data_IF_401015275110
#
_entry.id   IF_401015275110
#
_cell.length_a   1.000
_cell.length_b   1.000
_cell.length_c   1.000
_cell.angle_alpha   90.00
_cell.angle_beta   90.00
_cell.angle_gamma   90.00
#
_symmetry.space_group_name_H-M   'P 1'
#
loop_
_entity.id
_entity.type
_entity.pdbx_description
1 polymer ?
#
# COMPACT_ATOMS: atom_id res chain seq x y z
N UNK A 1 -28.88 -11.91 23.97
CA UNK A 1 -27.75 -12.36 23.45
C UNK A 1 -27.40 -11.45 21.95
N UNK A 2 -26.23 -10.93 21.89
CA UNK A 2 -25.39 -10.53 20.71
C UNK A 2 -24.95 -9.09 21.18
N UNK A 3 -23.30 -9.29 22.13
CA UNK A 3 -22.98 -7.94 21.86
C UNK A 3 -22.14 -7.80 20.98
N UNK A 4 -22.35 -6.74 20.22
CA UNK A 4 -21.58 -5.91 19.48
C UNK A 4 -20.13 -5.11 20.09
N UNK A 5 -19.16 -5.95 19.66
CA UNK A 5 -18.01 -5.12 19.82
C UNK A 5 -17.65 -4.62 19.03
N UNK A 6 -17.73 -3.01 19.12
CA UNK A 6 -17.57 -2.22 17.76
C UNK A 6 -15.63 -1.67 18.63
N UNK A 7 -14.36 -2.32 17.91
CA UNK A 7 -13.19 -1.65 18.01
C UNK A 7 -13.06 -0.02 17.64
N UNK A 8 -13.66 0.61 18.69
CA UNK A 8 -13.24 1.84 18.62
C UNK A 8 -11.90 2.10 18.45
N UNK A 9 -11.05 2.61 17.58
CA UNK A 9 -9.89 2.80 17.51
C UNK A 9 -9.19 3.49 18.95
N UNK A 10 -8.80 3.12 20.12
CA UNK A 10 -8.17 3.75 21.20
C UNK A 10 -7.03 4.47 20.42
N UNK A 11 -6.85 5.00 20.29
CA UNK A 11 -5.71 6.15 20.43
C UNK A 11 -5.02 6.19 21.78
N UNK A 12 -4.55 5.26 22.20
CA UNK A 12 -3.44 4.95 23.31
C UNK A 12 -3.00 5.87 23.62
N UNK A 13 -2.31 7.00 24.14
CA UNK A 13 -1.23 8.02 24.27
C UNK A 13 -0.29 7.37 24.91
N UNK A 14 0.46 6.15 23.73
CA UNK A 14 1.70 5.54 24.21
C UNK A 14 2.70 6.79 23.38
N UNK A 15 3.85 7.22 24.53
CA UNK A 15 4.66 7.92 23.55
C UNK A 15 5.57 7.27 22.63
N UNK A 16 5.96 7.77 21.96
CA UNK A 16 6.72 7.34 20.43
C UNK A 16 7.83 6.89 21.12
N UNK A 17 8.43 5.40 20.38
CA UNK A 17 9.14 4.78 20.57
C UNK A 17 10.29 5.59 20.29
N UNK A 18 11.37 5.63 21.35
CA UNK A 18 12.93 6.13 21.36
C UNK A 18 13.76 5.99 20.30
N UNK A 19 13.52 4.84 19.56
CA UNK A 19 14.14 4.66 18.82
C UNK A 19 13.64 5.54 17.10
N UNK A 20 12.43 5.54 17.34
CA UNK A 20 11.66 6.31 16.24
C UNK A 20 12.13 7.75 15.05
N UNK A 21 12.85 8.69 16.15
CA UNK A 21 13.28 10.10 15.80
C UNK A 21 14.33 9.63 14.77
N UNK A 22 15.28 9.17 15.09
CA UNK A 22 16.64 8.58 14.66
C UNK A 22 16.48 8.19 13.58
N UNK A 23 15.51 6.61 13.27
CA UNK A 23 15.17 5.84 12.05
C UNK A 23 14.33 7.13 11.01
N UNK A 24 13.81 7.85 11.48
CA UNK A 24 13.08 9.30 10.70
C UNK A 24 14.41 9.77 10.03
N UNK A 25 15.02 10.37 10.97
CA UNK A 25 16.25 11.08 10.99
C UNK A 25 17.19 10.26 9.60
N UNK A 26 17.58 9.03 9.42
CA UNK A 26 18.02 7.92 8.73
C UNK A 26 17.82 8.12 7.56
N UNK A 27 15.94 7.84 7.28
CA UNK A 27 15.48 8.00 6.14
C UNK A 27 15.26 9.06 5.44
N UNK A 28 15.51 10.60 6.37
CA UNK A 28 15.99 12.32 5.51
C UNK A 28 16.87 11.87 4.70
N UNK A 29 18.00 11.49 5.28
CA UNK A 29 19.09 11.45 5.32
C UNK A 29 19.24 10.55 3.84
N UNK A 30 19.36 9.61 3.44
CA UNK A 30 18.81 8.70 2.64
C UNK A 30 17.83 9.18 1.23
N UNK A 31 16.79 9.60 1.76
CA UNK A 31 15.93 10.49 0.49
C UNK A 31 16.63 11.90 0.14
N UNK A 32 17.70 12.75 1.40
CA UNK A 32 18.20 13.55 0.58
C UNK A 32 18.96 13.08 -0.75
N UNK A 33 19.70 11.46 -0.81
CA UNK A 33 20.71 11.19 -1.83
C UNK A 33 19.75 10.61 -3.41
N UNK A 34 18.04 10.83 -3.49
CA UNK A 34 17.67 10.92 -4.02
C UNK A 34 17.58 11.96 -5.12
N UNK A 35 17.45 11.99 -6.60
CA UNK A 35 18.33 12.86 -7.32
C UNK A 35 17.77 14.37 -7.19
N UNK A 36 18.31 14.95 -7.17
CA UNK A 36 18.26 16.65 -6.83
C UNK A 36 17.46 17.11 -8.13
N UNK A 37 16.10 17.20 -8.15
CA UNK A 37 14.78 17.97 -8.83
C UNK A 37 15.24 19.56 -7.98
N UNK A 38 14.87 20.50 -8.79
CA UNK A 38 15.09 21.73 -8.66
C UNK A 38 13.76 22.20 -7.88
N UNK A 39 12.28 21.64 -7.70
CA UNK A 39 11.34 21.75 -6.47
C UNK A 39 11.07 21.11 -5.93
N UNK A 40 11.57 21.55 -4.35
CA UNK A 40 10.62 20.71 -3.71
C UNK A 40 9.39 20.43 -3.61
N UNK A 41 9.06 18.85 -4.26
CA UNK A 41 7.38 18.69 -3.75
C UNK A 41 6.70 18.61 -2.57
N UNK A 42 7.32 19.20 -1.57
CA UNK A 42 6.56 19.65 -0.13
C UNK A 42 6.28 21.03 -0.03
N UNK A 43 6.52 21.75 -1.27
CA UNK A 43 6.17 23.24 -1.84
C UNK A 43 4.95 23.10 -2.68
N UNK A 44 4.58 21.88 -3.18
CA UNK A 44 3.18 21.20 -4.51
C UNK A 44 2.05 21.25 -3.09
N UNK A 45 1.69 22.28 -2.01
CA UNK A 45 0.52 22.01 -1.78
C UNK A 45 -0.89 22.41 -2.39
N UNK A 46 -0.56 23.46 -3.33
CA UNK A 46 -1.59 23.03 -3.92
C UNK A 46 -2.25 22.30 -5.03
N UNK A 47 -1.70 20.97 -5.38
CA UNK A 47 -2.07 20.30 -6.40
C UNK A 47 -2.82 18.73 -5.13
N UNK A 48 -1.67 19.23 -4.19
CA UNK A 48 -2.20 17.58 -3.30
C UNK A 48 -3.73 17.68 -2.89
N UNK A 49 -4.05 16.28 -3.23
CA UNK A 49 -5.55 16.52 -2.87
C UNK A 49 -6.21 16.40 -1.86
N UNK A 50 -7.20 16.92 -1.31
CA UNK A 50 -7.50 17.17 0.28
C UNK A 50 -7.69 16.11 1.11
N UNK A 51 -7.76 16.07 2.23
CA UNK A 51 -8.20 14.88 3.20
C UNK A 51 -9.06 14.57 3.36
N UNK A 52 -10.04 13.62 3.14
CA UNK A 52 -11.34 13.33 3.41
C UNK A 52 -11.52 13.31 4.81
N UNK A 53 -13.28 14.05 5.17
CA UNK A 53 -13.73 14.08 6.65
C UNK A 53 -14.19 12.78 7.48
N UNK A 54 -14.03 12.88 8.20
CA UNK A 54 -14.38 11.47 8.99
C UNK A 54 -15.86 10.71 8.72
N UNK A 55 -16.59 11.50 7.79
CA UNK A 55 -17.98 11.12 7.44
C UNK A 55 -17.98 9.98 6.24
N UNK A 56 -16.21 10.38 5.47
CA UNK A 56 -16.56 9.23 4.22
C UNK A 56 -16.61 7.40 4.54
N UNK A 57 -17.17 7.34 3.89
CA UNK A 57 -17.60 5.89 3.70
C UNK A 57 -16.39 4.94 3.35
N UNK A 58 -15.79 3.81 4.05
CA UNK A 58 -15.23 2.83 3.04
C UNK A 58 -16.14 2.18 2.10
N UNK A 59 -15.07 1.63 1.31
CA UNK A 59 -15.84 0.70 -0.08
C UNK A 59 -15.01 -0.44 0.06
N UNK A 60 -16.30 -0.92 0.44
CA UNK A 60 -16.49 -2.78 0.81
C UNK A 60 -15.29 -3.12 -0.51
N UNK A 61 -14.02 -4.29 -0.39
CA UNK A 61 -13.72 -5.18 -1.45
C UNK A 61 -14.24 -6.44 -1.74
N UNK A 62 -15.04 -6.93 -3.05
CA UNK A 62 -15.56 -8.04 -3.02
C UNK A 62 -15.19 -9.08 -2.14
N UNK A 63 -15.64 -10.21 -1.93
CA UNK A 63 -15.25 -11.29 -1.21
C UNK A 63 -15.10 -12.93 -2.13
N UNK A 64 -15.43 -13.03 -3.06
CA UNK A 64 -15.30 -14.24 -3.65
C UNK A 64 -14.24 -13.40 -5.23
N UNK A 65 -13.31 -12.97 -5.34
CA UNK A 65 -12.17 -13.32 -6.36
C UNK A 65 -10.77 -13.83 -5.58
N UNK A 66 -11.08 -15.12 -5.27
CA UNK A 66 -9.34 -15.94 -5.47
C UNK A 66 -8.25 -15.53 -6.67
N UNK A 67 -7.04 -15.35 -7.31
CA UNK A 67 -6.81 -14.78 -8.23
C UNK A 67 -6.96 -16.22 -9.31
N UNK A 68 -7.03 -16.36 -10.60
CA UNK A 68 -7.11 -17.34 -10.98
C UNK A 68 -6.35 -18.59 -10.93
N UNK A 69 -6.70 -20.36 -10.66
CA UNK A 69 -6.02 -21.32 -10.48
C UNK A 69 -4.69 -20.90 -11.52
N UNK A 70 -3.83 -20.67 -11.53
CA UNK A 70 -2.60 -20.54 -12.42
C UNK A 70 -0.87 -21.38 -11.79
N UNK A 71 -0.40 -21.66 -13.22
CA UNK A 71 0.51 -22.88 -12.50
C UNK A 71 1.66 -22.14 -12.05
N UNK A 72 2.32 -22.16 -10.77
CA UNK A 72 3.23 -21.48 -10.27
C UNK A 72 4.46 -21.16 -11.04
N UNK A 73 5.20 -22.89 -12.02
CA UNK A 73 5.96 -22.81 -12.88
C UNK A 73 5.83 -21.46 -13.88
N UNK A 74 4.60 -21.18 -14.64
CA UNK A 74 4.28 -20.70 -15.40
C UNK A 74 4.31 -19.01 -15.60
N UNK A 75 3.84 -18.89 -14.20
CA UNK A 75 3.80 -17.79 -13.47
C UNK A 75 5.31 -16.97 -13.21
N UNK A 76 5.99 -17.38 -12.74
CA UNK A 76 7.36 -17.82 -12.28
C UNK A 76 8.27 -17.08 -13.83
N UNK A 77 8.10 -18.37 -14.66
CA UNK A 77 8.80 -17.85 -16.05
C UNK A 77 7.82 -16.57 -16.71
N UNK A 78 6.90 -15.87 -16.70
CA UNK A 78 6.27 -15.23 -17.54
C UNK A 78 6.69 -13.72 -16.82
N UNK A 79 6.40 -13.51 -15.68
CA UNK A 79 6.83 -12.58 -14.35
C UNK A 79 7.64 -11.61 -15.43
N UNK A 80 7.18 -10.33 -15.57
CA UNK A 80 8.07 -9.37 -15.79
C UNK A 80 7.43 -7.73 -15.37
N UNK A 81 8.53 -6.62 -15.37
CA UNK A 81 8.24 -5.85 -15.19
C UNK A 81 7.54 -4.84 -16.48
N UNK A 82 6.33 -4.38 -16.15
CA UNK A 82 6.24 -3.91 -17.41
C UNK A 82 5.65 -2.24 -16.86
N UNK A 83 5.95 -1.26 -18.08
CA UNK A 83 5.61 -0.26 -17.87
C UNK A 83 4.50 0.78 -19.28
N UNK A 84 4.10 -0.64 -19.58
CA UNK A 84 2.66 -0.55 -20.61
C UNK A 84 1.45 -1.01 -20.48
N UNK A 85 0.44 -0.74 -19.97
CA UNK A 85 -0.88 -0.26 -19.38
C UNK A 85 -1.86 -0.39 -20.77
N UNK A 86 -2.72 -0.68 -20.41
CA UNK A 86 -4.26 -0.86 -21.37
C UNK A 86 -4.99 0.20 -20.78
N UNK A 87 -5.83 0.53 -22.09
CA UNK A 87 -6.31 1.82 -21.88
C UNK A 87 -7.84 2.03 -21.17
N UNK A 88 -8.02 0.65 -20.57
CA UNK A 88 -9.70 0.73 -19.89
C UNK A 88 -9.03 0.38 -17.91
N UNK A 89 -9.83 0.83 -17.13
CA UNK A 89 -9.75 0.97 -15.62
C UNK A 89 -9.06 -0.40 -15.40
N UNK A 90 -8.42 -0.70 -14.14
CA UNK A 90 -8.37 -2.41 -13.52
C UNK A 90 -9.66 -2.45 -12.90
N UNK A 91 -10.23 -3.79 -12.72
CA UNK A 91 -11.29 -3.84 -12.40
C UNK A 91 -11.21 -4.04 -10.92
N UNK A 92 -12.19 -3.37 -10.01
CA UNK A 92 -12.35 -3.71 -8.63
C UNK A 92 -11.64 -5.30 -8.01
N UNK A 93 -12.59 -6.03 -8.59
CA UNK A 93 -12.18 -6.99 -8.37
C UNK A 93 -11.33 -8.00 -8.40
N UNK A 94 -10.40 -7.72 -9.79
CA UNK A 94 -9.02 -7.93 -10.04
C UNK A 94 -8.26 -7.38 -8.33
N UNK A 95 -7.90 -5.52 -8.60
CA UNK A 95 -7.48 -5.50 -7.45
C UNK A 95 -7.68 -6.10 -5.88
N UNK A 96 -9.03 -6.65 -6.00
CA UNK A 96 -9.59 -7.09 -4.47
C UNK A 96 -8.60 -8.72 -4.62
N UNK A 97 -8.69 -9.46 -5.59
CA UNK A 97 -7.61 -10.45 -5.83
C UNK A 97 -6.41 -10.18 -5.44
N UNK A 98 -5.39 -9.45 -5.86
CA UNK A 98 -4.56 -9.12 -6.17
C UNK A 98 -4.29 -9.16 -4.55
N UNK A 99 -4.53 -7.65 -3.85
CA UNK A 99 -4.62 -7.01 -2.69
C UNK A 99 -4.43 -8.82 -1.58
N UNK A 100 -5.66 -9.62 -2.04
CA UNK A 100 -5.85 -10.40 -0.58
C UNK A 100 -4.57 -11.89 -1.16
N UNK A 101 -4.28 -11.79 -1.90
CA UNK A 101 -3.44 -12.68 -2.63
C UNK A 101 -1.63 -12.71 -2.34
N UNK A 102 -1.73 -11.37 -2.09
CA UNK A 102 -0.22 -10.75 -1.99
C UNK A 102 -0.57 -10.44 -0.05
N UNK A 103 -1.17 -9.90 0.09
CA UNK A 103 -1.05 -9.53 1.83
C UNK A 103 -2.23 -9.29 2.70
N UNK A 104 -3.35 -9.97 2.28
CA UNK A 104 -4.53 -10.78 2.79
C UNK A 104 -4.37 -11.64 4.18
N UNK A 105 -4.86 -11.93 5.14
CA UNK A 105 -5.05 -13.01 6.00
C UNK A 105 -5.16 -14.37 5.79
N UNK A 106 -3.56 -15.09 5.59
CA UNK A 106 -3.77 -16.33 5.74
C UNK A 106 -3.74 -17.14 6.82
N UNK A 107 -3.81 -17.01 8.00
CA UNK A 107 -4.39 -17.39 8.93
C UNK A 107 -4.40 -17.18 9.99
N UNK A 108 -5.29 -17.46 11.26
CA UNK A 108 -5.52 -16.74 12.64
C UNK A 108 -4.78 -17.92 13.54
N UNK A 109 -4.09 -17.33 14.22
CA UNK A 109 -3.09 -18.56 15.49
C UNK A 109 -3.19 -17.71 16.74
N UNK A 110 -3.46 -18.74 17.76
CA UNK A 110 -3.43 -18.34 19.19
C UNK A 110 -2.21 -18.01 20.03
N UNK A 111 -1.89 -16.95 20.23
CA UNK A 111 -0.80 -16.61 21.15
C UNK A 111 -0.45 -18.05 22.57
N UNK A 112 0.66 -18.01 22.97
CA UNK A 112 1.01 -18.67 24.50
C UNK A 112 0.01 -17.49 25.64
N UNK A 113 -0.12 -16.38 25.67
CA UNK A 113 -0.70 -15.42 25.96
C UNK A 113 -2.26 -15.09 25.72
N UNK A 114 -2.90 -16.71 25.42
CA UNK A 114 -3.95 -16.15 24.90
C UNK A 114 -4.73 -15.33 23.98
N UNK A 115 -3.93 -14.59 23.51
CA UNK A 115 -4.45 -13.69 22.54
C UNK A 115 -4.53 -14.11 20.63
N UNK A 116 -5.58 -13.65 19.96
CA UNK A 116 -5.13 -14.25 18.99
C UNK A 116 -4.46 -13.36 17.56
N UNK A 117 -3.74 -13.75 16.83
CA UNK A 117 -2.87 -13.04 15.74
C UNK A 117 -3.24 -13.47 14.56
N UNK A 118 -3.85 -12.85 13.69
CA UNK A 118 -3.66 -12.80 12.08
C UNK A 118 -2.16 -13.11 11.47
N UNK A 119 -1.96 -13.80 10.67
CA UNK A 119 -0.99 -14.10 10.43
C UNK A 119 -0.84 -13.56 8.28
N UNK A 120 -0.92 -12.54 7.92
CA UNK A 120 -0.82 -12.19 6.47
C UNK A 120 0.21 -13.56 5.67
N UNK A 121 -0.34 -13.52 4.42
CA UNK A 121 0.03 -14.38 3.31
C UNK A 121 1.91 -14.38 3.02
N UNK A 122 1.96 -13.14 3.30
CA UNK A 122 3.20 -12.60 2.95
C UNK A 122 3.86 -12.96 4.32
N UNK A 123 4.95 -13.82 4.51
CA UNK A 123 5.53 -13.66 5.95
C UNK A 123 6.23 -12.82 6.78
N UNK A 124 6.08 -12.17 7.45
CA UNK A 124 7.22 -11.17 8.44
C UNK A 124 7.38 -11.44 10.05
N UNK A 125 8.68 -10.72 9.48
CA UNK A 125 9.40 -10.75 11.18
C UNK A 125 8.53 -10.82 12.34
N UNK A 126 8.81 -11.93 12.80
CA UNK A 126 7.87 -12.37 13.88
C UNK A 126 6.35 -12.25 13.66
N UNK A 127 5.98 -12.44 12.78
CA UNK A 127 4.55 -12.72 12.22
C UNK A 127 3.68 -11.38 13.42
N UNK A 128 4.59 -10.17 12.80
CA UNK A 128 4.26 -8.48 13.39
C UNK A 128 3.11 -8.34 12.06
N UNK A 129 1.98 -7.26 11.93
CA UNK A 129 1.40 -6.19 11.28
C UNK A 129 2.63 -5.36 10.82
N UNK A 130 3.70 -5.56 9.94
CA UNK A 130 4.94 -4.90 10.16
C UNK A 130 4.63 -3.61 9.15
N UNK A 131 3.61 -4.35 7.77
CA UNK A 131 3.14 -3.50 6.82
C UNK A 131 1.55 -3.44 6.80
N UNK A 132 1.53 -2.22 6.41
CA UNK A 132 0.13 -1.83 6.00
C UNK A 132 -0.07 -1.39 4.30
N UNK A 133 -0.96 -1.09 3.66
CA UNK A 133 -0.53 -1.13 2.09
C UNK A 133 -1.96 0.06 1.80
N UNK A 134 -1.48 0.98 0.87
CA UNK A 134 -2.45 1.94 0.58
C UNK A 134 -2.39 1.76 -1.27
N UNK A 135 -4.00 2.28 -1.70
CA UNK A 135 -4.06 2.41 -2.89
C UNK A 135 -4.13 3.93 -3.74
N UNK A 136 -3.56 4.15 -4.23
CA UNK A 136 -3.42 5.66 -4.91
C UNK A 136 -4.18 5.08 -6.79
N UNK A 137 -5.11 5.58 -6.32
CA UNK A 137 -6.05 5.69 -7.65
C UNK A 137 -6.37 7.44 -8.89
N UNK A 138 -5.68 7.13 -9.88
CA UNK A 138 -5.86 7.85 -10.62
C UNK A 138 -7.13 8.87 -11.17
N UNK A 139 -6.39 9.99 -11.20
CA UNK A 139 -7.74 10.94 -11.63
C UNK A 139 -8.71 10.58 -12.64
N UNK A 140 -9.49 11.11 -13.51
CA UNK A 140 -10.62 11.44 -14.33
C UNK A 140 -10.67 10.40 -15.45
N UNK A 141 -11.47 9.52 -15.45
CA UNK A 141 -11.56 8.44 -16.39
C UNK A 141 -10.90 6.93 -15.59
N UNK A 142 -10.19 7.35 -14.58
CA UNK A 142 -9.83 6.38 -13.51
C UNK A 142 -10.73 5.18 -13.20
N UNK A 143 -11.25 5.26 -12.34
CA UNK A 143 -12.57 4.85 -11.02
C UNK A 143 -12.59 3.22 -11.66
N UNK A 144 -12.15 2.50 -10.47
CA UNK A 144 -12.12 1.12 -10.54
C UNK A 144 -13.83 0.90 -10.99
N UNK A 145 -13.79 -0.24 -11.75
CA UNK A 145 -15.02 -0.40 -12.51
C UNK A 145 -15.49 -1.77 -11.39
N UNK A 146 -16.64 -2.06 -10.68
CA UNK A 146 -17.22 -2.78 -9.91
C UNK A 146 -17.82 -2.44 -8.92
N UNK A 147 -17.09 -0.73 -8.58
CA UNK A 147 -17.72 0.09 -7.20
C UNK A 147 -17.08 1.29 -7.72
N UNK A 148 -18.01 2.18 -6.83
CA UNK A 148 -17.69 4.02 -6.88
C UNK A 148 -16.13 3.93 -5.92
N UNK A 149 -15.14 3.37 -6.55
CA UNK A 149 -13.89 3.67 -5.60
C UNK A 149 -13.58 5.11 -6.44
N UNK A 150 -13.51 6.58 -5.61
CA UNK A 150 -13.58 7.41 -6.25
C UNK A 150 -11.82 7.55 -6.80
N UNK A 151 -10.96 8.52 -7.57
CA UNK A 151 -9.98 8.76 -7.63
C UNK A 151 -9.61 9.20 -5.85
N UNK A 152 -8.56 9.54 -5.62
CA UNK A 152 -7.80 9.53 -4.20
C UNK A 152 -6.57 8.47 -3.83
N UNK A 153 -6.46 8.53 -2.72
CA UNK A 153 -5.72 7.89 -1.68
C UNK A 153 -6.53 7.21 -0.74
N UNK A 154 -6.11 5.55 -0.71
CA UNK A 154 -7.38 5.04 -0.09
C UNK A 154 -6.71 3.93 1.00
N UNK A 155 -6.25 3.80 2.34
CA UNK A 155 -5.93 2.77 3.17
C UNK A 155 -6.52 1.64 2.87
N UNK A 156 -5.84 0.42 2.80
CA UNK A 156 -6.24 -1.05 2.63
C UNK A 156 -6.64 -1.63 4.32
N UNK A 157 -7.24 -2.39 4.52
CA UNK A 157 -7.93 -2.63 5.80
C UNK A 157 -8.49 -4.18 5.29
N UNK A 158 -7.47 -5.30 4.91
CA UNK A 158 -7.86 -6.72 4.41
C UNK A 158 -8.25 -7.37 6.27
N UNK A 159 -7.99 -6.81 6.81
CA UNK A 159 -7.94 -7.66 8.22
C UNK A 159 -9.58 -7.42 9.46
N UNK A 160 -10.44 -6.17 8.93
CA UNK A 160 -11.45 -5.50 9.23
C UNK A 160 -12.49 -7.26 9.01
N UNK A 161 -13.55 -7.14 9.59
CA UNK A 161 -14.97 -8.08 9.44
C UNK A 161 -15.38 -7.92 7.77
N UNK A 162 -15.64 -7.04 7.33
CA UNK A 162 -15.65 -6.67 6.00
C UNK A 162 -14.32 -6.13 5.36
N UNK A 163 -13.76 -6.70 4.69
CA UNK A 163 -12.19 -5.88 3.93
C UNK A 163 -12.44 -4.82 2.84
N UNK A 164 -11.94 -3.30 3.30
CA UNK A 164 -12.35 -2.42 2.62
C UNK A 164 -11.19 -1.60 2.21
N UNK A 165 -11.50 -0.86 1.34
CA UNK A 165 -11.31 0.83 0.63
C UNK A 165 -11.01 1.40 2.04
N UNK A 166 -10.55 2.18 2.76
CA UNK A 166 -10.91 3.95 3.84
C UNK A 166 -10.13 4.83 3.07
N UNK A 167 -10.90 5.47 2.56
CA UNK A 167 -10.55 6.55 2.35
C UNK A 167 -9.64 7.50 3.03
N UNK A 168 -8.27 8.38 2.42
CA UNK A 168 -7.51 9.05 3.39
C UNK A 168 -7.94 10.81 2.70
N UNK A 169 -7.29 10.50 0.92
CA UNK A 169 -7.87 11.82 0.11
C UNK A 169 -8.60 11.44 -0.73
N UNK A 170 -9.50 12.75 -1.18
CA UNK A 170 -10.17 12.24 -2.39
C UNK A 170 -10.33 13.34 -3.62
N UNK A 171 -10.12 13.34 -4.55
CA UNK A 171 -9.82 13.65 -5.93
C UNK A 171 -8.53 13.15 -6.33
N UNK A 172 -8.35 13.85 -7.79
CA UNK A 172 -6.87 13.00 -8.55
C UNK A 172 -5.69 14.02 -7.98
N UNK A 173 -4.83 12.68 -7.50
CA UNK A 173 -4.02 12.64 -7.05
C UNK A 173 -2.45 12.81 -8.03
N UNK A 174 -3.27 12.67 -9.37
CA UNK A 174 -1.59 12.72 -10.43
C UNK A 174 -0.45 13.49 -10.41
N UNK A 175 -1.06 14.92 -10.38
CA UNK A 175 -0.65 15.69 -10.28
C UNK A 175 0.27 15.92 -9.49
N UNK A 176 0.14 15.40 -7.87
CA UNK A 176 1.01 15.69 -6.62
C UNK A 176 2.18 14.62 -7.15
N UNK A 177 1.10 13.10 -7.43
CA UNK A 177 2.23 11.98 -7.06
C UNK A 177 3.73 12.07 -8.86
N UNK A 178 3.19 12.81 -9.63
CA UNK A 178 3.83 13.27 -10.41
C UNK A 178 5.43 13.96 -10.27
N UNK A 179 4.93 14.78 -9.24
CA UNK A 179 6.15 14.95 -8.79
C UNK A 179 6.84 15.09 -7.79
N UNK A 180 6.34 13.43 -7.24
CA UNK A 180 6.55 12.97 -6.13
C UNK A 180 7.76 11.75 -6.73
N UNK A 181 7.50 11.38 -7.87
CA UNK A 181 7.94 10.47 -8.57
C UNK A 181 9.38 10.87 -9.39
N UNK A 182 10.70 9.93 -9.64
CA UNK A 182 11.54 9.88 -10.31
C UNK A 182 11.43 9.75 -12.06
N UNK A 183 10.18 9.23 -12.20
CA UNK A 183 9.80 8.93 -13.61
C UNK A 183 8.18 9.36 -13.26
N UNK A 184 8.07 10.97 -13.66
CA UNK A 184 6.89 11.74 -13.37
C UNK A 184 5.50 11.13 -14.66
N UNK A 185 5.78 10.60 -15.38
CA UNK A 185 5.09 9.88 -16.38
C UNK A 185 4.51 8.81 -16.27
N UNK A 186 4.88 7.99 -15.30
CA UNK A 186 4.26 6.73 -14.42
C UNK A 186 3.44 7.19 -13.83
N UNK A 187 3.14 8.16 -13.15
CA UNK A 187 1.89 8.66 -12.57
C UNK A 187 0.25 8.73 -13.40
N UNK A 188 0.57 8.76 -14.93
CA UNK A 188 0.02 9.29 -15.85
C UNK A 188 -0.50 8.40 -16.14
N UNK A 189 0.12 7.10 -16.31
CA UNK A 189 0.48 5.95 -17.06
C UNK A 189 -0.34 4.89 -16.36
N UNK A 190 -0.01 4.74 -14.95
CA UNK A 190 -0.62 3.91 -14.25
C UNK A 190 -2.06 3.88 -13.72
N UNK A 191 -3.05 3.00 -13.85
CA UNK A 191 -4.18 3.13 -13.28
C UNK A 191 -4.35 2.80 -11.81
N UNK A 192 -3.04 2.17 -11.28
CA UNK A 192 -3.15 2.20 -9.73
C UNK A 192 -1.99 2.27 -9.38
N UNK A 193 -1.64 2.93 -7.82
CA UNK A 193 -0.52 2.33 -7.15
C UNK A 193 -0.89 1.50 -5.79
N UNK A 194 -0.20 1.11 -5.68
CA UNK A 194 0.02 -0.10 -4.22
C UNK A 194 1.28 0.76 -3.58
N UNK A 195 1.02 1.01 -2.41
CA UNK A 195 1.78 1.90 -2.15
C UNK A 195 2.08 0.73 -0.51
N UNK A 196 3.48 0.04 -0.08
CA UNK A 196 4.04 -0.52 0.84
C UNK A 196 4.63 0.06 1.98
N UNK A 197 3.45 0.06 3.20
CA UNK A 197 4.25 1.22 4.43
C UNK A 197 4.86 0.27 5.57
N UNK A 198 6.01 0.87 5.95
CA UNK A 198 6.38 -0.30 7.06
C UNK A 198 5.66 0.98 8.30
N UNK A 199 5.55 0.16 9.28
CA UNK A 199 5.06 0.11 10.76
C UNK A 199 6.00 0.31 11.77
N UNK A 200 6.83 0.78 12.22
CA UNK A 200 7.37 1.20 13.41
C UNK A 200 7.16 1.25 14.64
N UNK A 201 6.01 1.33 14.70
CA UNK A 201 5.35 1.49 16.23
C UNK A 201 4.90 -0.41 16.22
N UNK A 202 4.58 -1.12 15.49
CA UNK A 202 4.45 -2.45 15.71
C UNK A 202 5.45 -3.09 15.68
N UNK A 203 6.64 -2.56 15.17
CA UNK A 203 7.66 -3.38 14.58
C UNK A 203 8.86 -3.53 16.17
N UNK A 204 8.88 -2.07 16.70
CA UNK A 204 9.82 -1.38 17.65
C UNK A 204 9.28 -1.98 19.46
N UNK A 205 7.71 -2.24 19.14
CA UNK A 205 7.76 -2.88 20.62
C UNK A 205 7.93 -4.37 20.78
N UNK A 206 8.63 -5.02 19.76
CA UNK A 206 9.12 -6.00 19.99
C UNK A 206 10.43 -6.30 19.67
N UNK A 207 10.83 -5.11 18.82
CA UNK A 207 12.79 -5.24 18.01
C UNK A 207 12.62 -4.34 18.65
N UNK A 208 14.64 -4.48 18.16
CA UNK A 208 15.18 -2.79 18.65
C UNK A 208 15.48 -2.64 16.99
N UNK A 209 15.74 -1.04 17.23
CA UNK A 209 16.27 -0.42 15.67
C UNK A 209 16.64 -0.92 14.34
N UNK A 210 17.30 -1.84 14.83
CA UNK A 210 18.08 -3.07 13.63
C UNK A 210 17.22 -3.51 12.92
N UNK A 211 15.96 -3.61 13.70
CA UNK A 211 14.63 -3.89 12.67
C UNK A 211 14.15 -3.17 11.63
N UNK A 212 14.47 -1.90 11.25
CA UNK A 212 14.61 -1.01 10.60
C UNK A 212 14.71 -1.68 9.17
N UNK A 213 16.00 -2.23 9.11
CA UNK A 213 16.00 -3.93 7.86
C UNK A 213 15.56 -4.62 7.66
N UNK A 214 14.31 -4.98 8.76
CA UNK A 214 13.56 -6.54 8.18
C UNK A 214 12.50 -6.12 7.49
N UNK A 215 12.05 -4.39 7.58
CA UNK A 215 10.91 -3.88 7.62
C UNK A 215 11.14 -3.63 6.04
N UNK A 216 12.16 -3.80 5.67
CA UNK A 216 12.72 -3.82 3.72
C UNK A 216 12.17 -5.29 3.28
N UNK A 217 12.62 -6.01 4.22
CA UNK A 217 12.49 -7.76 3.71
C UNK A 217 11.40 -7.96 3.93
N UNK A 218 10.51 -7.62 4.58
CA UNK A 218 9.56 -7.87 4.59
C UNK A 218 8.40 -7.38 3.41
N UNK A 219 8.92 -6.12 3.05
CA UNK A 219 8.28 -5.48 1.85
C UNK A 219 8.93 -6.23 0.70
N UNK A 220 9.54 -6.40 0.60
CA UNK A 220 10.33 -7.36 -0.34
C UNK A 220 9.86 -8.85 -0.49
N UNK A 221 9.15 -8.83 0.28
CA UNK A 221 8.51 -10.12 0.44
C UNK A 221 6.86 -10.12 -0.43
N UNK A 222 6.54 -9.09 0.52
CA UNK A 222 5.20 -8.07 0.00
C UNK A 222 4.95 -8.21 -1.44
N UNK A 223 6.46 -7.24 -1.95
CA UNK A 223 6.23 -6.92 -3.41
C UNK A 223 6.55 -8.20 -4.40
N UNK A 224 7.33 -9.58 -3.93
CA UNK A 224 7.01 -10.58 -4.72
C UNK A 224 6.21 -11.46 -4.76
N UNK A 225 4.96 -11.39 -3.94
CA UNK A 225 3.92 -11.54 -4.08
C UNK A 225 3.00 -10.60 -4.80
N UNK A 226 2.67 -9.36 -4.64
CA UNK A 226 2.12 -8.58 -5.74
C UNK A 226 2.82 -8.66 -7.08
N UNK A 227 3.95 -8.96 -7.35
CA UNK A 227 4.14 -9.21 -8.67
C UNK A 227 4.01 -10.61 -9.45
N UNK A 228 3.91 -11.87 -8.47
CA UNK A 228 3.09 -12.88 -8.66
C UNK A 228 1.85 -13.31 -8.75
N UNK A 229 0.63 -12.65 -7.91
CA UNK A 229 -0.46 -12.54 -8.37
C UNK A 229 -1.04 -11.16 -9.59
N UNK A 230 -0.21 -10.19 -9.61
CA UNK A 230 -0.10 -9.47 -10.64
C UNK A 230 -0.31 -10.55 -12.13
N UNK A 231 1.28 -10.90 -11.92
CA UNK A 231 0.70 -12.09 -13.03
C UNK A 231 0.63 -12.91 -13.64
N UNK A 232 -0.18 -13.38 -12.42
CA UNK A 232 -1.16 -14.86 -12.46
C UNK A 232 -2.36 -13.87 -12.80
N UNK A 233 -2.92 -12.66 -12.90
CA UNK A 233 -4.14 -11.87 -12.93
C UNK A 233 -3.86 -11.52 -14.64
N UNK A 234 -2.63 -11.80 -14.95
CA UNK A 234 -2.17 -10.67 -16.45
C UNK A 234 -2.30 -9.59 -15.85
N UNK A 235 -2.18 -8.59 -15.25
CA UNK A 235 -2.09 -7.33 -14.95
C UNK A 235 -0.53 -6.89 -14.84
N UNK A 236 0.17 -5.85 -15.46
CA UNK A 236 0.77 -5.47 -15.83
C UNK A 236 1.40 -4.86 -14.73
N UNK A 237 2.12 -4.78 -14.35
CA UNK A 237 2.59 -3.91 -13.28
C UNK A 237 4.38 -3.88 -12.91
N UNK A 238 4.97 -3.00 -12.20
CA UNK A 238 6.26 -2.58 -12.05
C UNK A 238 6.11 -1.76 -10.46
N UNK A 239 7.23 -2.68 -10.07
CA UNK A 239 8.19 -1.91 -8.48
C UNK A 239 9.05 -0.75 -8.70
N UNK A 240 8.29 0.51 -8.14
CA UNK A 240 9.06 2.00 -7.93
C UNK A 240 9.31 2.28 -6.69
N UNK A 241 10.99 2.40 -6.63
CA UNK A 241 11.75 2.65 -5.77
C UNK A 241 12.20 4.10 -5.39
N UNK A 242 12.21 4.77 -6.73
CA UNK A 242 12.82 6.42 -7.40
C UNK A 242 11.66 6.92 -6.85
N UNK A 243 11.23 7.59 -5.60
CA UNK A 243 10.25 8.67 -5.39
C UNK A 243 10.81 9.50 -4.30
N UNK A 244 10.73 10.33 -3.83
CA UNK A 244 10.39 11.48 -3.07
C UNK A 244 9.63 10.95 -1.23
N UNK A 245 10.67 10.00 -0.87
CA UNK A 245 9.90 9.81 0.93
C UNK A 245 8.80 10.62 1.20
N UNK A 246 9.35 12.29 1.65
CA UNK A 246 8.67 13.20 2.16
C UNK A 246 7.46 13.39 1.27
N UNK A 247 7.17 13.41 0.32
CA UNK A 247 6.47 14.07 -0.59
C UNK A 247 5.33 12.40 -0.23
N UNK A 248 5.82 11.45 -0.47
CA UNK A 248 4.86 9.89 -0.63
C UNK A 248 3.92 9.70 0.81
N UNK A 249 5.45 10.25 1.63
CA UNK A 249 4.25 10.02 3.29
C UNK A 249 3.37 11.47 3.64
N UNK A 250 3.70 12.56 2.83
CA UNK A 250 2.62 13.56 3.17
C UNK A 250 1.38 13.20 2.25
N UNK A 251 1.40 12.81 1.01
CA UNK A 251 0.35 12.12 -0.22
C UNK A 251 -0.67 11.15 0.72
N UNK A 252 0.35 10.07 1.45
CA UNK A 252 -0.46 9.03 2.54
C UNK A 252 -1.04 9.27 3.32
N UNK A 253 -0.72 10.52 4.18
CA UNK A 253 -1.17 11.06 5.64
C UNK A 253 -0.26 10.11 6.91
N UNK A 254 0.83 9.74 6.55
CA UNK A 254 1.65 8.63 6.95
C UNK A 254 2.14 9.48 8.69
N UNK A 255 1.71 8.84 9.67
CA UNK A 255 1.96 9.75 11.09
C UNK A 255 3.91 9.13 10.78
N UNK A 256 4.56 9.83 11.89
CA UNK A 256 5.83 9.79 11.91
C UNK A 256 6.81 8.08 12.20
N UNK A 257 5.87 7.72 12.74
CA UNK A 257 6.28 6.06 13.39
C UNK A 257 5.70 5.29 11.63
N UNK A 258 5.70 5.70 11.03
CA UNK A 258 5.29 5.13 9.35
C UNK A 258 6.16 5.75 8.26
N UNK A 259 6.78 4.87 7.23
CA UNK A 259 7.06 5.45 6.04
C UNK A 259 6.53 4.30 4.86
N UNK A 260 7.26 4.84 3.73
CA UNK A 260 6.86 4.35 2.68
C UNK A 260 7.72 3.57 2.12
N UNK A 261 7.67 1.99 1.72
CA UNK A 261 9.10 1.39 1.40
C UNK A 261 9.25 0.87 -0.07
N UNK A 262 8.07 0.77 -0.14
CA UNK A 262 7.82 0.59 -2.07
C UNK A 262 6.79 1.13 -2.51
N UNK A 263 6.57 1.28 -3.94
CA UNK A 263 5.04 1.54 -4.81
C UNK A 263 5.35 0.52 -5.67
N UNK A 264 4.23 -0.20 -5.84
CA UNK A 264 4.12 -1.07 -7.44
C UNK A 264 2.56 -0.65 -7.93
N UNK A 265 2.91 -0.23 -9.01
CA UNK A 265 2.15 0.87 -10.24
C UNK A 265 1.70 -0.48 -10.86
N UNK A 266 0.27 -0.51 -11.30
CA UNK A 266 0.01 -1.29 -11.99
C UNK A 266 -1.37 -0.76 -13.02
N UNK A 267 -1.12 -1.70 -13.94
CA UNK A 267 -2.57 -1.08 -15.30
C UNK A 267 -3.53 -2.25 -15.39
N UNK A 268 -4.21 -1.83 -16.44
CA UNK A 268 -5.14 -3.53 -16.88
C UNK A 268 -4.04 -3.79 -18.05
N UNK A 269 -4.70 -4.52 -18.18
CA UNK A 269 -4.28 -5.83 -19.74
C UNK A 269 -4.15 -4.61 -20.62
N UNK A 270 -2.77 -4.70 -21.59
CA UNK A 270 -2.83 -4.60 -23.12
C UNK A 270 -3.47 -5.15 -23.65
N UNK A 271 -4.87 -4.45 -24.52
CA UNK A 271 -5.09 -5.68 -25.49
C UNK A 271 -4.42 -5.67 -26.61
N UNK A 272 -4.20 -6.57 -27.61
CA UNK A 272 -3.27 -6.84 -28.79
C UNK A 272 -4.01 -6.46 -30.13
#
# INVERSE_FOLDING_TARGET
MASSGASAGASSGASAHPDVPRLRELHRELNRTATGGVDDPRGARDVMPPLVGSAASPVPLPEEVLPPAADLGEVLAARRSSYRYGAVPVPLPDLAALLRAALGVQRTVRLPDGRSRALSVAPSAGGLPSLTAYVVVRGPGVGLPGAPVPAGVHRVDLRADEPALVPVRGGDPTPFLARALDQPELADRAGVVVALVARLDTTLDRYPARHYRTLHVDAGVALGHLYLAATALGLPGVAVMGYDDTALDALLDLPEDQFTTVLFALGSRVED
#
